data_IF_507857439938
#
_entry.id   IF_507857439938
#
_cell.length_a   1.000
_cell.length_b   1.000
_cell.length_c   1.000
_cell.angle_alpha   90.00
_cell.angle_beta   90.00
_cell.angle_gamma   90.00
#
_symmetry.space_group_name_H-M   'P 1'
#
loop_
_entity.id
_entity.type
_entity.pdbx_description
1 polymer ?
#
# COMPACT_ATOMS: atom_id res chain seq x y z
N UNK A 1 30.48 -21.53 6.08
CA UNK A 1 29.76 -20.76 7.11
C UNK A 1 28.63 -20.38 6.58
N UNK A 2 27.43 -20.97 7.17
CA UNK A 2 26.23 -20.48 6.26
C UNK A 2 25.61 -19.43 7.06
N UNK A 3 25.76 -18.12 6.06
CA UNK A 3 25.22 -17.08 6.67
C UNK A 3 24.21 -17.60 6.73
N UNK A 4 23.58 -17.09 8.07
CA UNK A 4 21.87 -17.24 8.80
C UNK A 4 21.40 -16.08 8.07
N UNK A 5 20.07 -16.68 7.23
CA UNK A 5 19.41 -15.42 6.59
C UNK A 5 18.53 -14.90 7.53
N UNK A 6 19.55 -13.73 7.64
CA UNK A 6 18.22 -12.34 8.77
C UNK A 6 16.95 -12.42 8.11
N UNK A 7 16.08 -13.01 8.78
CA UNK A 7 14.65 -12.79 8.31
C UNK A 7 14.33 -11.20 7.86
N UNK A 8 13.97 -10.27 7.10
CA UNK A 8 13.73 -9.04 7.18
C UNK A 8 12.45 -8.85 8.18
N UNK A 9 12.43 -7.55 8.59
CA UNK A 9 11.54 -7.09 9.71
C UNK A 9 10.37 -5.71 9.51
N UNK A 10 9.64 -6.07 9.30
CA UNK A 10 8.48 -5.23 8.48
C UNK A 10 7.93 -4.77 9.54
N UNK A 11 7.82 -3.56 10.27
CA UNK A 11 6.96 -2.99 11.59
C UNK A 11 5.91 -2.26 11.05
N UNK A 12 4.92 -2.24 11.32
CA UNK A 12 3.25 -1.61 11.26
C UNK A 12 2.47 -1.34 12.18
N UNK A 13 1.27 -0.57 12.20
CA UNK A 13 -0.29 -1.15 12.77
C UNK A 13 0.02 -2.36 12.43
N UNK A 14 -1.53 -3.26 13.55
CA UNK A 14 -2.03 -3.71 12.89
C UNK A 14 -3.45 -3.99 11.81
N UNK A 15 -3.05 -2.82 11.20
CA UNK A 15 -4.19 -2.67 10.20
C UNK A 15 -3.32 -2.73 8.96
N UNK A 16 -4.51 -2.63 8.08
CA UNK A 16 -3.94 -2.51 5.84
C UNK A 16 -2.67 -1.46 6.03
N UNK A 17 -3.23 -0.44 6.15
CA UNK A 17 -3.16 1.08 5.94
C UNK A 17 -1.74 0.90 4.98
N UNK A 18 -0.77 2.03 5.11
CA UNK A 18 0.23 1.92 4.13
C UNK A 18 1.31 0.58 3.98
N UNK A 19 0.96 -0.14 4.87
CA UNK A 19 1.91 -1.15 4.77
C UNK A 19 1.61 -2.33 3.61
N UNK A 20 0.14 -2.35 3.18
CA UNK A 20 -0.57 -3.09 2.12
C UNK A 20 0.75 -3.50 0.96
N UNK A 21 1.34 -2.66 0.19
CA UNK A 21 1.55 -2.24 -0.65
C UNK A 21 3.33 -3.43 -0.84
N UNK A 22 3.83 -3.23 0.42
CA UNK A 22 4.83 -3.75 1.08
C UNK A 22 4.86 -4.97 1.53
N UNK A 23 3.92 -5.33 1.80
CA UNK A 23 3.49 -6.92 1.99
C UNK A 23 3.13 -7.42 0.95
N UNK A 24 2.10 -7.08 0.18
CA UNK A 24 2.00 -7.77 -1.02
C UNK A 24 3.56 -8.01 -1.67
N UNK A 25 4.25 -6.84 -2.10
CA UNK A 25 5.72 -6.74 -3.15
C UNK A 25 6.41 -7.77 -2.24
N UNK A 26 6.72 -7.99 -0.99
CA UNK A 26 7.30 -9.11 -0.36
C UNK A 26 6.88 -10.75 -0.22
N UNK A 27 5.57 -10.54 -0.80
CA UNK A 27 4.90 -11.74 -0.98
C UNK A 27 5.76 -12.32 -2.20
N UNK A 28 5.08 -11.71 -3.10
CA UNK A 28 5.11 -11.91 -4.93
C UNK A 28 6.69 -11.71 -4.55
N UNK A 29 8.02 -11.22 -4.20
CA UNK A 29 9.26 -11.44 -4.15
C UNK A 29 9.81 -12.66 -3.60
N UNK A 30 8.89 -13.25 -3.26
CA UNK A 30 9.42 -14.62 -2.32
C UNK A 30 10.23 -14.49 -0.94
N UNK A 31 10.23 -12.86 -0.61
CA UNK A 31 11.01 -12.33 0.44
C UNK A 31 10.88 -13.06 1.63
N UNK A 32 11.45 -13.84 2.34
CA UNK A 32 11.69 -14.43 3.45
C UNK A 32 11.07 -13.14 4.95
N UNK A 33 10.29 -12.68 5.37
CA UNK A 33 9.98 -11.84 6.30
C UNK A 33 9.22 -12.45 7.50
N UNK A 34 9.78 -11.50 8.64
CA UNK A 34 8.53 -11.69 9.47
C UNK A 34 7.82 -9.83 9.87
N UNK A 35 6.72 -10.33 10.23
CA UNK A 35 6.13 -8.80 11.15
C UNK A 35 5.66 -8.53 12.27
N UNK A 36 5.95 -7.38 12.57
CA UNK A 36 5.77 -6.42 13.72
C UNK A 36 4.77 -5.83 14.19
N UNK A 37 3.76 -6.37 14.08
CA UNK A 37 2.24 -6.01 14.64
C UNK A 37 2.72 -5.06 15.62
N UNK A 38 2.41 -3.62 15.79
CA UNK A 38 1.95 -2.44 16.80
C UNK A 38 0.13 -2.98 16.69
N UNK A 39 -0.23 -2.69 17.70
CA UNK A 39 -2.09 -2.12 18.36
C UNK A 39 -2.25 -1.37 18.70
N UNK A 40 -3.36 -0.06 18.26
CA UNK A 40 -3.75 1.01 18.64
C UNK A 40 -4.65 0.57 19.84
N UNK A 41 -4.89 0.98 20.94
CA UNK A 41 -5.86 0.76 22.00
C UNK A 41 -7.48 1.16 21.75
N UNK A 42 -8.40 0.84 22.37
CA UNK A 42 -9.13 1.40 21.96
C UNK A 42 -9.91 2.84 22.57
N UNK A 43 -10.76 3.30 21.98
CA UNK A 43 -11.32 4.83 22.50
C UNK A 43 -11.59 4.81 23.75
N UNK A 44 -11.52 5.72 24.57
CA UNK A 44 -11.20 7.15 24.06
C UNK A 44 -9.76 7.50 23.72
N UNK A 45 -9.11 6.90 24.65
CA UNK A 45 -7.42 6.49 24.76
C UNK A 45 -7.03 6.37 23.57
N UNK A 46 -6.68 5.59 22.59
CA UNK A 46 -6.46 4.90 21.49
C UNK A 46 -4.86 4.61 21.84
N UNK A 47 -4.42 4.59 22.71
CA UNK A 47 -3.25 3.85 23.44
C UNK A 47 -2.47 3.48 22.28
N UNK A 48 -1.08 3.77 22.28
CA UNK A 48 -0.15 3.47 21.14
C UNK A 48 1.35 3.42 21.99
N UNK A 49 1.17 3.03 22.60
CA UNK A 49 2.25 2.63 23.84
C UNK A 49 3.03 1.38 23.35
N UNK A 50 2.72 0.05 22.79
CA UNK A 50 3.26 -0.54 21.84
C UNK A 50 4.16 -0.13 21.04
N UNK A 51 4.39 1.35 20.16
CA UNK A 51 4.92 1.41 19.42
C UNK A 51 5.86 2.46 19.81
N UNK A 52 5.12 3.44 20.99
CA UNK A 52 6.01 4.45 21.73
C UNK A 52 7.33 4.20 22.19
N UNK A 53 6.67 3.11 23.15
CA UNK A 53 7.70 2.76 24.20
C UNK A 53 9.30 2.04 23.52
N UNK A 54 8.73 2.09 22.00
CA UNK A 54 10.51 0.96 20.97
C UNK A 54 10.76 2.14 20.01
N UNK A 55 9.68 2.88 19.82
CA UNK A 55 10.21 4.33 18.62
C UNK A 55 11.44 4.80 18.28
N UNK A 56 12.36 4.85 19.14
CA UNK A 56 13.52 5.65 19.76
C UNK A 56 14.74 4.53 19.79
N UNK A 57 14.12 3.25 20.16
CA UNK A 57 15.00 2.26 20.51
C UNK A 57 15.93 1.35 19.24
N UNK A 58 14.96 1.30 18.36
CA UNK A 58 15.45 0.73 17.05
C UNK A 58 16.03 1.03 16.59
N UNK A 59 16.58 2.27 16.49
CA UNK A 59 18.19 3.10 15.74
C UNK A 59 17.65 3.59 14.22
N UNK A 60 16.43 3.86 14.14
CA UNK A 60 16.15 4.62 13.13
C UNK A 60 16.30 5.66 12.48
N UNK A 61 16.69 6.32 11.38
CA UNK A 61 16.93 7.88 11.26
C UNK A 61 15.83 8.88 11.85
N UNK A 62 15.02 8.13 10.97
CA UNK A 62 13.71 8.85 10.99
C UNK A 62 12.67 8.24 11.85
N UNK A 63 12.97 7.84 13.08
CA UNK A 63 11.66 6.71 13.59
C UNK A 63 10.37 7.09 13.07
N UNK A 64 9.61 6.02 12.26
CA UNK A 64 8.50 6.05 11.99
C UNK A 64 7.67 4.48 11.40
N UNK A 65 6.28 4.14 11.68
CA UNK A 65 5.81 3.22 10.49
C UNK A 65 5.43 3.51 9.35
N UNK A 66 5.27 2.50 8.16
CA UNK A 66 6.50 1.35 8.16
C UNK A 66 7.98 1.68 8.61
N UNK A 67 8.21 0.54 8.81
CA UNK A 67 10.05 0.39 8.92
C UNK A 67 10.22 -0.82 8.49
N UNK A 68 11.09 -1.07 7.78
CA UNK A 68 12.08 -2.40 7.18
C UNK A 68 13.18 -2.37 7.95
N UNK A 69 13.47 -3.46 8.31
CA UNK A 69 14.92 -3.67 8.88
C UNK A 69 15.49 -5.01 8.08
N UNK A 70 16.96 -4.75 7.54
CA UNK A 70 17.72 -5.82 6.52
C UNK A 70 19.02 -5.85 6.87
N UNK A 71 19.31 -6.72 7.67
CA UNK A 71 20.73 -6.75 8.27
C UNK A 71 21.10 -5.11 9.18
N UNK A 72 21.77 -4.99 8.49
CA UNK A 72 22.45 -3.30 8.51
C UNK A 72 21.38 -2.04 8.06
N UNK A 73 20.56 -2.40 7.29
CA UNK A 73 20.13 -1.69 6.28
C UNK A 73 18.04 -1.26 7.18
N UNK A 74 18.44 0.09 7.66
CA UNK A 74 17.17 0.36 8.68
C UNK A 74 16.48 1.45 7.69
N UNK A 75 15.29 1.00 7.19
CA UNK A 75 14.77 2.15 6.13
C UNK A 75 12.87 2.40 6.64
N UNK A 76 12.55 3.94 6.38
CA UNK A 76 11.36 3.90 6.81
C UNK A 76 11.28 5.22 5.64
N UNK A 77 9.38 5.38 5.60
CA UNK A 77 8.90 5.46 4.58
C UNK A 77 8.38 4.36 3.22
N UNK A 78 7.40 4.38 3.47
CA UNK A 78 6.31 3.76 2.17
C UNK A 78 6.85 3.13 1.22
N UNK A 79 7.16 4.31 0.62
CA UNK A 79 7.52 4.15 -0.73
C UNK A 79 9.30 3.87 -1.10
N UNK A 80 10.09 4.52 0.01
CA UNK A 80 11.59 4.33 0.24
C UNK A 80 11.56 2.97 0.69
N UNK A 81 11.36 2.16 1.18
CA UNK A 81 10.46 0.64 1.50
C UNK A 81 10.73 -0.28 -0.05
N UNK A 82 9.21 0.13 -0.45
CA UNK A 82 9.15 -0.51 -1.89
C UNK A 82 10.06 -0.31 -2.79
N UNK A 83 10.53 0.92 -2.91
CA UNK A 83 12.10 1.37 -3.99
C UNK A 83 13.17 0.11 -3.63
N UNK A 84 13.35 -0.06 -2.10
CA UNK A 84 14.20 -0.85 -1.95
C UNK A 84 14.23 -2.13 -1.98
N UNK A 85 12.72 -2.90 -1.59
CA UNK A 85 12.75 -4.30 -1.97
C UNK A 85 12.57 -4.22 -4.15
N UNK A 86 11.77 -3.75 -4.57
CA UNK A 86 11.85 -3.64 -5.93
C UNK A 86 13.64 -3.31 -6.80
N UNK A 87 14.67 -2.84 -6.04
CA UNK A 87 15.63 -2.74 -6.88
C UNK A 87 16.29 -4.21 -6.51
N UNK A 88 16.10 -4.91 -5.93
CA UNK A 88 16.84 -5.96 -5.35
C UNK A 88 16.32 -6.98 -6.50
N UNK A 89 15.23 -6.90 -7.24
CA UNK A 89 14.39 -7.87 -8.03
C UNK A 89 14.07 -7.26 -9.18
N UNK A 90 14.77 -6.02 -9.78
CA UNK A 90 14.89 -5.02 -10.89
C UNK A 90 13.31 -4.80 -11.35
N UNK A 91 12.36 -4.44 -10.15
CA UNK A 91 10.85 -3.83 -10.37
C UNK A 91 11.03 -2.38 -9.99
N UNK A 92 11.81 -1.44 -10.89
CA UNK A 92 11.93 -0.08 -10.75
C UNK A 92 11.63 0.73 -12.42
N UNK A 93 11.77 -0.52 -13.32
CA UNK A 93 11.79 0.32 -14.52
C UNK A 93 13.30 0.26 -15.15
N UNK A 94 13.19 -0.33 -16.08
CA UNK A 94 14.77 -0.56 -17.18
C UNK A 94 15.14 0.55 -17.64
N UNK A 95 14.09 1.22 -19.11
CA UNK A 95 14.28 2.49 -19.25
C UNK A 95 13.91 3.39 -18.93
N UNK A 96 14.75 4.81 -19.42
CA UNK A 96 14.33 5.91 -19.00
C UNK A 96 12.72 6.65 -19.12
N UNK A 97 11.97 5.92 -20.13
CA UNK A 97 10.71 6.21 -20.19
C UNK A 97 9.64 5.26 -19.34
N UNK A 98 10.01 4.01 -18.79
CA UNK A 98 9.60 3.29 -17.56
C UNK A 98 9.90 4.13 -16.46
N UNK A 99 11.09 4.32 -16.09
CA UNK A 99 11.39 5.20 -14.81
C UNK A 99 11.09 6.28 -14.74
N UNK A 100 10.33 7.58 -15.69
CA UNK A 100 9.70 8.37 -15.68
C UNK A 100 8.24 8.12 -15.39
N UNK A 101 7.72 6.99 -15.93
CA UNK A 101 6.28 6.68 -15.42
C UNK A 101 6.39 6.31 -14.37
N UNK A 102 7.20 5.31 -13.92
CA UNK A 102 7.07 4.83 -12.22
C UNK A 102 7.40 5.97 -11.14
N UNK A 103 8.07 7.18 -11.25
CA UNK A 103 8.02 7.93 -10.71
C UNK A 103 6.82 9.28 -10.57
N UNK A 104 6.20 9.03 -12.17
CA UNK A 104 4.88 10.25 -11.98
C UNK A 104 4.02 9.34 -10.90
N UNK A 105 3.76 8.23 -11.62
CA UNK A 105 2.85 7.13 -10.72
C UNK A 105 2.82 7.11 -9.59
N UNK A 106 4.16 6.98 -8.61
CA UNK A 106 4.47 6.69 -7.14
C UNK A 106 3.68 8.07 -6.64
N UNK A 107 4.51 9.23 -6.76
CA UNK A 107 4.03 10.57 -6.85
C UNK A 107 2.57 10.31 -6.85
N UNK A 108 1.56 10.87 -7.89
CA UNK A 108 0.74 10.60 -8.41
C UNK A 108 -0.42 10.03 -7.30
N UNK A 109 -0.11 8.32 -7.52
CA UNK A 109 -0.91 7.63 -6.43
C UNK A 109 -1.06 7.90 -5.12
N UNK A 110 0.23 8.28 -4.41
CA UNK A 110 0.40 9.28 -3.02
C UNK A 110 -1.04 10.00 -2.85
N UNK A 111 -0.32 10.97 -3.86
CA UNK A 111 -1.65 12.69 -3.81
C UNK A 111 -3.23 11.82 -3.52
N UNK A 112 -3.10 11.05 -4.70
CA UNK A 112 -4.33 10.45 -4.62
C UNK A 112 -4.72 9.58 -3.14
N UNK A 113 -3.81 8.69 -2.90
CA UNK A 113 -4.18 8.06 -1.30
C UNK A 113 -4.40 8.93 -0.26
N UNK A 114 -4.25 9.97 -0.11
CA UNK A 114 -4.09 11.21 0.96
C UNK A 114 -5.12 11.52 0.59
N UNK A 115 -6.09 12.41 -0.06
CA UNK A 115 -7.53 12.57 -0.41
C UNK A 115 -8.55 11.75 0.32
N UNK A 116 -8.43 10.00 0.32
CA UNK A 116 -9.00 9.24 0.35
C UNK A 116 -9.29 9.28 2.24
N UNK A 117 -7.67 9.33 2.79
CA UNK A 117 -7.22 9.34 4.21
C UNK A 117 -7.87 10.32 4.59
N UNK A 118 -7.55 11.59 4.25
CA UNK A 118 -8.23 12.59 5.13
C UNK A 118 -9.51 12.83 5.06
N UNK A 119 -10.49 12.35 4.02
CA UNK A 119 -12.43 12.40 4.31
C UNK A 119 -12.21 11.09 5.19
N UNK A 120 -11.48 9.81 5.29
CA UNK A 120 -11.48 8.90 6.26
C UNK A 120 -11.72 9.28 7.82
N UNK A 121 -10.79 10.01 7.94
CA UNK A 121 -10.57 10.83 9.29
C UNK A 121 -10.78 12.00 9.87
N UNK A 122 -11.68 12.88 8.77
CA UNK A 122 -12.15 13.93 8.86
C UNK A 122 -13.62 13.93 9.68
N UNK A 123 -13.37 14.51 11.27
CA UNK A 123 -15.12 14.73 11.75
C UNK A 123 -15.86 15.22 10.70
N UNK A 124 -16.18 15.66 9.47
CA UNK A 124 -16.94 16.37 8.63
C UNK A 124 -17.17 15.41 7.53
N UNK A 125 -16.63 13.87 7.53
CA UNK A 125 -17.11 12.72 6.36
C UNK A 125 -18.15 12.98 5.53
N UNK A 126 -19.38 13.18 6.23
CA UNK A 126 -20.95 12.65 5.82
C UNK A 126 -20.76 13.95 4.89
N UNK A 127 -20.63 15.08 5.12
CA UNK A 127 -20.67 16.46 4.53
C UNK A 127 -19.31 16.66 3.14
N UNK A 128 -18.39 16.27 3.39
CA UNK A 128 -17.04 15.74 2.33
C UNK A 128 -17.12 14.64 1.44
N UNK A 129 -18.01 13.42 1.67
CA UNK A 129 -17.90 12.66 0.69
C UNK A 129 -18.41 12.85 -0.58
N UNK A 130 -19.95 13.71 -0.52
CA UNK A 130 -20.87 13.85 -1.85
C UNK A 130 -19.19 14.58 -3.12
N UNK A 131 -18.93 15.16 -2.32
CA UNK A 131 -17.44 15.79 -3.03
C UNK A 131 -16.40 14.89 -3.55
N UNK A 132 -15.78 14.62 -2.88
CA UNK A 132 -15.26 13.48 -3.49
C UNK A 132 -15.72 12.34 -4.56
N UNK A 133 -16.89 11.57 -4.05
CA UNK A 133 -17.86 11.09 -4.94
C UNK A 133 -18.00 11.50 -6.87
N UNK A 134 -18.35 12.90 -6.49
CA UNK A 134 -18.22 13.71 -8.00
C UNK A 134 -16.98 13.53 -8.69
N UNK A 135 -15.56 13.83 -7.61
CA UNK A 135 -14.34 13.93 -8.44
C UNK A 135 -13.49 12.91 -8.96
N UNK A 136 -14.15 11.61 -7.95
CA UNK A 136 -13.86 10.21 -8.35
C UNK A 136 -13.55 9.75 -9.58
N UNK A 137 -14.57 9.54 -10.52
CA UNK A 137 -14.27 9.50 -12.13
C UNK A 137 -13.38 10.17 -12.51
N UNK A 138 -13.27 11.46 -12.94
CA UNK A 138 -12.47 12.36 -13.05
C UNK A 138 -10.93 11.80 -12.88
N UNK A 139 -10.70 11.46 -11.57
CA UNK A 139 -9.30 11.50 -11.18
C UNK A 139 -8.95 9.89 -11.50
N UNK A 140 -10.07 8.89 -11.69
CA UNK A 140 -9.72 8.02 -12.36
C UNK A 140 -9.40 7.68 -13.87
N UNK A 141 -10.40 8.38 -14.15
CA UNK A 141 -10.05 8.81 -15.97
C UNK A 141 -8.45 8.95 -15.88
N UNK A 142 -7.81 9.73 -15.38
CA UNK A 142 -6.78 10.47 -15.39
C UNK A 142 -5.76 8.86 -15.35
N UNK A 143 -6.14 8.44 -14.53
CA UNK A 143 -5.05 6.49 -14.17
C UNK A 143 -5.70 5.60 -15.73
N UNK A 144 -6.80 5.70 -15.95
CA UNK A 144 -7.04 4.96 -16.91
C UNK A 144 -6.45 5.45 -18.06
N UNK A 145 -6.52 6.58 -18.43
CA UNK A 145 -5.61 7.14 -19.70
C UNK A 145 -4.28 7.02 -19.46
N UNK A 146 -3.49 7.71 -18.56
CA UNK A 146 -2.14 7.13 -18.02
C UNK A 146 -1.34 5.35 -18.36
N UNK A 147 -2.32 4.42 -17.75
CA UNK A 147 -2.44 3.27 -18.22
C UNK A 147 -2.59 2.95 -19.45
N UNK A 148 -3.53 3.48 -19.97
CA UNK A 148 -3.94 3.59 -21.43
C UNK A 148 -3.63 2.36 -22.54
N UNK A 149 -2.97 1.42 -22.97
CA UNK A 149 -2.76 0.32 -23.66
C UNK A 149 -2.00 -1.00 -22.87
N UNK A 150 -1.34 -0.23 -22.01
CA UNK A 150 -0.25 -1.30 -20.99
C UNK A 150 -0.80 -1.60 -20.25
N UNK A 151 -0.09 -3.53 -20.31
CA UNK A 151 -0.19 -3.95 -19.01
C UNK A 151 -0.63 -3.81 -17.49
N UNK A 152 0.64 -2.97 -17.04
CA UNK A 152 0.95 -2.43 -15.99
C UNK A 152 1.79 -0.98 -16.67
N UNK A 153 1.89 0.28 -15.59
CA UNK A 153 1.39 1.11 -15.09
C UNK A 153 3.01 1.86 -15.65
N UNK A 154 4.28 0.95 -15.73
CA UNK A 154 5.22 1.43 -16.22
C UNK A 154 5.43 0.85 -17.76
N UNK A 155 4.55 0.28 -18.14
CA UNK A 155 4.93 -0.55 -19.75
C UNK A 155 4.56 -1.89 -19.68
N UNK A 156 5.36 -3.00 -20.56
CA UNK A 156 4.75 -4.51 -20.18
C UNK A 156 5.30 -5.43 -19.15
N UNK A 157 6.45 -4.81 -18.41
CA UNK A 157 6.70 -5.35 -16.93
C UNK A 157 5.56 -4.34 -15.47
N UNK A 158 6.01 -5.69 -15.01
CA UNK A 158 5.59 -5.34 -13.77
C UNK A 158 6.66 -4.45 -12.50
N UNK A 159 5.71 -3.37 -12.04
CA UNK A 159 6.86 -2.58 -11.69
C UNK A 159 6.48 -2.45 -9.90
N UNK A 160 6.98 -1.92 -8.72
CA UNK A 160 6.41 -1.87 -7.51
C UNK A 160 5.22 -0.31 -7.70
N UNK A 161 5.37 0.08 -8.35
CA UNK A 161 4.22 1.10 -8.51
C UNK A 161 2.65 0.70 -8.94
N UNK A 162 2.87 -1.21 -9.26
CA UNK A 162 1.37 -1.67 -9.47
C UNK A 162 0.99 -1.54 -8.02
N UNK A 163 1.73 -2.34 -7.32
CA UNK A 163 1.88 -3.18 -6.12
C UNK A 163 1.27 -1.46 -5.13
N UNK A 164 1.47 -0.37 -5.44
CA UNK A 164 0.81 1.13 -4.87
C UNK A 164 -0.50 1.12 -5.45
N UNK A 165 -0.40 1.24 -6.81
CA UNK A 165 -1.70 1.75 -7.07
C UNK A 165 -2.78 0.61 -7.36
N UNK A 166 -2.21 -1.29 -7.35
CA UNK A 166 -3.39 -1.63 -6.82
C UNK A 166 -4.22 -1.54 -5.53
N UNK A 167 -3.38 -1.05 -4.35
CA UNK A 167 -3.72 -0.86 -3.08
C UNK A 167 -4.73 0.54 -3.32
N UNK A 168 -4.00 1.32 -3.99
CA UNK A 168 -5.04 2.63 -3.68
C UNK A 168 -6.70 2.48 -4.92
N UNK A 169 -6.31 1.61 -5.38
CA UNK A 169 -7.60 1.62 -6.59
C UNK A 169 -8.21 0.80 -5.70
N UNK A 170 -7.82 -0.25 -5.38
CA UNK A 170 -8.64 -1.26 -4.50
C UNK A 170 -9.55 -0.46 -3.12
N UNK A 171 -8.78 0.43 -2.29
CA UNK A 171 -9.22 0.92 -1.42
C UNK A 171 -10.53 1.99 -2.11
N UNK A 172 -10.44 2.45 -2.49
CA UNK A 172 -11.80 3.22 -3.10
C UNK A 172 -12.54 2.31 -4.25
N UNK A 173 -12.10 0.62 -5.02
CA UNK A 173 -13.44 0.11 -5.28
C UNK A 173 -14.14 -0.74 -3.71
N UNK A 174 -13.27 -0.31 -2.36
CA UNK A 174 -14.13 -0.96 -1.37
C UNK A 174 -14.97 0.63 -0.75
N UNK A 175 -14.53 1.42 -1.07
CA UNK A 175 -15.46 2.61 -1.01
C UNK A 175 -16.24 3.01 -1.85
N UNK A 176 -16.51 2.96 -2.50
CA UNK A 176 -17.59 3.03 -4.09
C UNK A 176 -17.32 1.80 -4.81
N UNK A 177 -18.26 0.71 -4.56
CA UNK A 177 -17.71 -0.26 -5.50
C UNK A 177 -17.99 0.08 -6.76
N UNK A 178 -18.82 0.78 -7.18
CA UNK A 178 -18.75 0.62 -9.05
C UNK A 178 -17.80 1.82 -9.41
N UNK A 179 -17.08 2.22 -8.84
CA UNK A 179 -15.93 3.45 -9.10
C UNK A 179 -15.50 3.33 -10.66
N UNK A 180 -15.12 2.03 -10.82
CA UNK A 180 -14.15 1.39 -12.19
C UNK A 180 -14.60 0.88 -12.90
N UNK A 181 -16.71 1.10 -12.84
CA UNK A 181 -17.27 0.10 -14.00
C UNK A 181 -17.09 0.96 -15.41
N UNK A 182 -17.00 2.08 -15.72
CA UNK A 182 -16.75 3.16 -16.68
C UNK A 182 -14.99 2.94 -17.38
N UNK A 183 -14.11 2.30 -16.41
CA UNK A 183 -12.81 2.57 -16.74
C UNK A 183 -12.64 0.82 -17.17
N UNK A 184 -12.57 -0.24 -18.36
CA UNK A 184 -12.51 -1.28 -17.91
C UNK A 184 -10.59 -1.78 -18.34
N UNK A 185 -9.67 -0.74 -18.58
CA UNK A 185 -8.70 -1.05 -18.43
C UNK A 185 -8.21 -1.36 -17.22
N UNK A 186 -8.80 -0.52 -16.04
CA UNK A 186 -8.30 -0.73 -14.63
C UNK A 186 -8.83 -1.53 -14.05
N UNK A 187 -10.21 -2.00 -14.46
CA UNK A 187 -10.83 -3.37 -14.09
C UNK A 187 -10.02 -4.94 -14.32
N UNK A 188 -9.85 -4.91 -15.73
CA UNK A 188 -8.44 -5.53 -16.34
C UNK A 188 -7.15 -5.40 -15.64
N UNK A 189 -6.90 -4.59 -15.05
CA UNK A 189 -5.35 -3.83 -14.48
C UNK A 189 -5.75 -4.65 -12.90
N UNK A 190 -6.97 -4.74 -12.34
CA UNK A 190 -7.11 -4.85 -10.96
C UNK A 190 -7.49 -6.86 -11.08
N UNK A 191 -7.77 -7.22 -11.68
CA UNK A 191 -7.86 -8.79 -12.15
C UNK A 191 -6.81 -9.31 -12.61
N UNK A 192 -5.78 -9.00 -12.95
CA UNK A 192 -4.42 -9.13 -13.40
C UNK A 192 -3.84 -9.53 -12.31
N UNK A 193 -3.78 -8.51 -11.94
CA UNK A 193 -2.94 -8.55 -10.19
C UNK A 193 -3.35 -9.16 -9.71
N UNK A 194 -4.47 -9.30 -9.23
CA UNK A 194 -4.86 -10.10 -8.55
C UNK A 194 -4.70 -11.85 -8.81
N UNK A 195 -4.57 -12.40 -10.29
CA UNK A 195 -4.21 -13.33 -10.63
C UNK A 195 -3.13 -13.46 -10.50
N UNK A 196 -2.19 -13.07 -10.20
CA UNK A 196 -0.84 -12.87 -10.33
C UNK A 196 -0.32 -13.92 -8.74
N UNK A 197 -0.23 -15.87 -9.67
CA UNK A 197 0.44 -16.57 -8.44
C UNK A 197 0.05 -16.47 -7.32
N UNK A 198 1.04 -15.98 -6.88
CA UNK A 198 2.09 -15.33 -5.36
C UNK A 198 1.25 -14.36 -5.02
N UNK A 199 0.42 -13.91 -5.57
CA UNK A 199 -0.41 -12.68 -4.64
C UNK A 199 -1.65 -13.50 -4.66
N UNK A 200 -2.27 -14.27 -5.42
CA UNK A 200 -3.92 -15.07 -5.33
C UNK A 200 -3.34 -15.64 -4.27
N UNK A 201 -2.33 -16.66 -3.73
CA UNK A 201 -2.18 -17.21 -2.82
C UNK A 201 -1.87 -16.52 -1.54
N UNK A 202 -1.50 -15.16 -1.39
CA UNK A 202 -1.49 -14.98 -0.43
C UNK A 202 -2.64 -14.34 -0.24
N UNK A 203 -3.32 -13.54 -1.22
CA UNK A 203 -4.46 -13.27 -0.78
C UNK A 203 -5.96 -14.84 0.17
N UNK A 204 -5.63 -15.82 -0.11
CA UNK A 204 -6.43 -16.53 -0.08
C UNK A 204 -6.15 -17.12 1.91
N UNK A 205 -4.18 -16.72 2.25
CA UNK A 205 -3.88 -17.21 3.31
C UNK A 205 -4.32 -16.39 4.38
N UNK A 206 -3.80 -17.05 6.03
CA UNK A 206 -4.43 -16.14 7.21
C UNK A 206 -3.37 -15.56 7.53
N UNK A 207 -2.31 -14.57 6.41
CA UNK A 207 -1.46 -13.48 6.72
C UNK A 207 -2.19 -12.30 5.90
N UNK A 208 -3.08 -12.39 4.71
CA UNK A 208 -3.93 -11.40 3.97
C UNK A 208 -4.43 -10.56 4.72
N UNK A 209 -3.51 -9.41 5.34
CA UNK A 209 -4.76 -8.19 6.22
C UNK A 209 -5.97 -7.47 5.13
N UNK A 210 -6.60 -7.83 4.73
CA UNK A 210 -7.60 -6.81 3.96
C UNK A 210 -8.49 -5.59 5.03
N UNK A 211 -8.38 -6.38 6.29
CA UNK A 211 -8.90 -5.04 6.68
C UNK A 211 -8.52 -5.04 8.56
N UNK A 212 -8.50 -4.13 9.01
CA UNK A 212 -9.09 -2.57 8.62
C UNK A 212 -8.32 -1.95 7.65
N UNK A 213 -8.70 -0.86 6.83
CA UNK A 213 -7.48 0.16 5.76
C UNK A 213 -6.96 1.30 7.07
N UNK A 214 -7.82 1.47 7.60
CA UNK A 214 -7.44 2.70 8.53
C UNK A 214 -7.84 2.57 9.90
N UNK A 215 -6.90 3.13 10.80
CA UNK A 215 -6.81 2.82 11.99
C UNK A 215 -7.92 3.29 12.62
N UNK A 216 -8.09 2.86 14.33
CA UNK A 216 -9.53 2.98 15.20
C UNK A 216 -10.28 4.30 15.04
N UNK A 217 -9.32 5.80 14.48
CA UNK A 217 -9.59 6.90 15.09
C UNK A 217 -10.65 7.07 13.61
N UNK A 218 -10.07 6.69 12.80
CA UNK A 218 -11.31 7.18 11.48
C UNK A 218 -12.61 6.17 11.14
N UNK A 219 -13.74 7.45 10.92
CA UNK A 219 -14.46 6.92 10.87
C UNK A 219 -15.14 6.22 9.66
N UNK A 220 -13.91 5.91 8.87
CA UNK A 220 -14.47 4.78 7.51
C UNK A 220 -13.04 3.53 7.51
N UNK A 221 -13.94 2.28 7.22
CA UNK A 221 -12.53 1.09 7.17
C UNK A 221 -12.05 0.78 8.32
N UNK A 222 -12.32 1.50 9.56
CA UNK A 222 -11.20 1.37 11.02
C UNK A 222 -11.88 -0.13 11.45
N UNK A 223 -12.68 -0.83 11.08
CA UNK A 223 -12.86 -2.40 11.60
C UNK A 223 -12.77 -3.21 10.96
N UNK A 224 -12.15 -4.52 11.68
CA UNK A 224 -12.27 -5.68 11.07
C UNK A 224 -13.55 -6.59 10.65
N UNK A 225 -13.79 -6.73 9.02
CA UNK A 225 -14.66 -7.50 8.76
C UNK A 225 -15.09 -8.84 9.30
N UNK A 226 -15.43 -9.57 9.85
CA UNK A 226 -15.83 -10.96 10.46
C UNK A 226 -16.54 -11.51 9.63
#
# INVERSE_FOLDING_TARGET
MSLSKSNMVLGYWDIRGLAHAIRMLLEFTDTCYEERRYTCGEAPDYDKSQWLDVKFKLDLDFPNLPYLMDGKNKITQSNAILRYIARKHNMCGETEEERIRVDIMENQIMDFRIQLVQLCYSPDLEKLKPRYLEQLPGQLKQFSLFLGKFSWFAGEKLTFVDFLTYDVLDQNRMFEPKCLDEFPNLKAFMCRFEALEKIANYMQSDRFLKMPINNKMALWGNKRIC
#
